data_IF_683345230171
#
_entry.id   IF_683345230171
#
_cell.length_a   1.000
_cell.length_b   1.000
_cell.length_c   1.000
_cell.angle_alpha   90.00
_cell.angle_beta   90.00
_cell.angle_gamma   90.00
#
_symmetry.space_group_name_H-M   'P 1'
#
loop_
_entity.id
_entity.type
_entity.pdbx_description
1 polymer ?
#
# COMPACT_ATOMS: atom_id res chain seq x y z
N UNK A 1 37.16 26.91 -6.33
CA UNK A 1 36.27 25.86 -6.16
C UNK A 1 35.08 26.00 -5.96
N UNK A 2 34.13 26.25 -6.67
CA UNK A 2 32.48 25.81 -6.90
C UNK A 2 32.38 24.82 -6.09
N UNK A 3 32.11 24.38 -4.61
CA UNK A 3 31.54 23.01 -4.85
C UNK A 3 29.92 23.17 -5.10
N UNK A 4 29.39 22.15 -5.44
CA UNK A 4 27.83 22.21 -6.23
C UNK A 4 27.31 21.93 -4.74
N UNK A 5 26.19 23.05 -4.57
CA UNK A 5 24.59 22.99 -3.33
C UNK A 5 24.77 21.54 -3.89
N UNK A 6 24.13 21.22 -4.59
CA UNK A 6 23.65 19.54 -4.56
C UNK A 6 23.94 18.91 -5.92
N UNK A 7 24.12 17.98 -5.64
CA UNK A 7 24.49 17.00 -6.68
C UNK A 7 23.20 16.78 -7.49
N UNK A 8 22.10 16.52 -7.22
CA UNK A 8 20.72 16.38 -7.92
C UNK A 8 19.94 17.16 -7.28
N UNK A 9 18.80 17.90 -8.11
CA UNK A 9 18.12 18.84 -8.11
C UNK A 9 16.33 17.77 -8.04
N UNK A 10 15.58 17.81 -7.16
CA UNK A 10 13.97 17.17 -7.39
C UNK A 10 13.22 18.47 -7.22
N UNK A 11 12.45 18.22 -8.22
CA UNK A 11 10.99 19.07 -7.98
C UNK A 11 9.68 18.40 -7.72
N UNK A 12 9.31 18.59 -6.96
CA UNK A 12 7.70 17.92 -6.53
C UNK A 12 6.80 18.76 -7.39
N UNK A 13 5.59 18.71 -7.61
CA UNK A 13 4.40 18.83 -7.88
C UNK A 13 3.49 19.20 -6.71
N UNK A 14 2.37 19.85 -6.54
CA UNK A 14 2.21 20.45 -5.44
C UNK A 14 1.16 19.88 -4.88
N UNK A 15 0.74 19.69 -3.75
CA UNK A 15 -0.57 18.55 -2.74
C UNK A 15 -1.21 20.10 -2.41
N UNK A 16 -2.94 19.50 -2.81
CA UNK A 16 -3.79 20.17 -2.56
C UNK A 16 -4.87 19.35 -1.66
N UNK A 17 -5.63 20.23 -1.06
CA UNK A 17 -6.52 19.80 0.33
C UNK A 17 -7.74 19.80 -0.77
N UNK A 18 -8.40 18.99 -0.82
CA UNK A 18 -10.14 19.20 -1.19
C UNK A 18 -9.97 20.10 -2.37
N UNK A 19 -9.09 20.33 -3.48
CA UNK A 19 -8.99 20.82 -4.52
C UNK A 19 -8.36 22.47 -3.84
N UNK A 20 -8.01 22.53 -3.31
CA UNK A 20 -7.31 24.26 -2.52
C UNK A 20 -5.85 23.83 -2.30
N UNK A 21 -5.27 25.07 -2.95
CA UNK A 21 -3.30 24.87 -2.72
C UNK A 21 -3.50 24.91 -1.31
N UNK A 22 -2.74 24.02 -0.93
CA UNK A 22 -2.31 23.63 0.09
C UNK A 22 -1.47 24.94 0.61
N UNK A 23 -1.69 25.52 1.96
CA UNK A 23 -0.83 27.27 2.04
C UNK A 23 -1.74 27.36 3.86
N UNK A 24 -0.66 28.20 4.47
CA UNK A 24 -0.31 28.25 5.54
C UNK A 24 -2.00 29.45 5.81
N UNK A 25 -2.06 30.30 4.82
CA UNK A 25 -2.71 31.67 4.58
C UNK A 25 -4.38 30.84 4.56
N UNK A 26 -4.47 29.93 3.82
CA UNK A 26 -5.69 29.07 4.03
C UNK A 26 -6.12 28.19 5.12
N UNK A 27 -5.11 27.91 5.56
CA UNK A 27 -5.05 27.32 7.20
C UNK A 27 -5.09 25.47 7.10
N UNK A 28 -5.16 25.42 5.55
CA UNK A 28 -5.61 23.69 5.15
C UNK A 28 -4.33 23.14 5.34
N UNK A 29 -3.23 23.37 6.00
CA UNK A 29 -1.98 22.57 6.25
C UNK A 29 -1.88 21.00 6.70
N UNK A 30 -1.78 19.84 6.11
CA UNK A 30 -1.80 18.85 6.89
C UNK A 30 -0.76 18.59 7.19
N UNK A 31 -0.39 18.30 8.89
CA UNK A 31 0.63 17.85 9.39
C UNK A 31 1.39 16.41 9.40
N UNK A 32 1.93 15.80 9.47
CA UNK A 32 2.17 14.21 9.38
C UNK A 32 1.81 13.71 10.96
N UNK A 33 2.54 14.47 11.88
CA UNK A 33 2.15 14.10 13.08
C UNK A 33 1.18 14.20 13.81
N UNK A 34 -0.01 14.99 12.96
CA UNK A 34 -1.40 14.79 13.09
C UNK A 34 -2.13 13.71 12.33
N UNK A 35 -1.71 13.35 11.58
CA UNK A 35 -2.40 12.21 10.36
C UNK A 35 -1.96 10.99 10.99
N UNK A 36 -0.83 10.68 11.72
CA UNK A 36 -0.98 9.35 11.77
C UNK A 36 -1.72 8.73 13.36
N UNK A 37 -2.18 9.89 13.68
CA UNK A 37 -2.84 9.47 15.01
C UNK A 37 -4.49 8.78 14.38
N UNK A 38 -4.48 8.97 13.30
CA UNK A 38 -5.79 8.69 12.76
C UNK A 38 -5.64 7.60 11.56
N UNK A 39 -4.99 7.84 10.97
CA UNK A 39 -4.19 6.96 9.71
C UNK A 39 -2.94 6.11 10.14
N UNK A 40 -3.00 4.88 9.51
CA UNK A 40 -1.49 4.01 9.34
C UNK A 40 -0.55 4.57 9.04
N UNK A 41 0.44 4.76 9.13
CA UNK A 41 1.30 5.99 8.45
C UNK A 41 1.77 4.86 6.66
N UNK A 42 1.67 3.42 6.34
CA UNK A 42 1.58 3.65 5.29
C UNK A 42 0.65 3.78 4.26
N UNK A 43 -0.78 4.03 5.34
CA UNK A 43 -1.83 4.34 4.06
C UNK A 43 -1.10 5.63 3.54
N UNK A 44 -0.75 6.19 4.72
CA UNK A 44 -0.20 7.85 4.12
C UNK A 44 0.76 8.41 2.83
N UNK A 45 1.86 6.81 3.49
CA UNK A 45 3.11 6.74 2.64
C UNK A 45 2.19 6.51 1.12
N UNK A 46 1.27 5.15 0.82
CA UNK A 46 0.49 4.69 -0.13
C UNK A 46 -0.18 5.91 -0.80
N UNK A 47 -0.23 7.10 -0.08
CA UNK A 47 -1.70 8.15 -0.67
C UNK A 47 -0.69 8.98 -1.32
N UNK A 48 0.80 9.70 -0.86
CA UNK A 48 1.72 10.18 -1.27
C UNK A 48 2.21 9.61 -2.56
N UNK A 49 2.28 8.16 -2.77
CA UNK A 49 2.83 7.40 -3.82
C UNK A 49 2.27 7.39 -5.34
N UNK A 50 0.30 7.18 -4.55
CA UNK A 50 -0.43 7.20 -5.92
C UNK A 50 -0.56 7.91 -6.84
N UNK A 51 -0.36 9.22 -6.97
CA UNK A 51 0.44 10.24 -7.93
C UNK A 51 1.52 10.40 -7.92
N UNK A 52 2.40 10.72 -9.53
CA UNK A 52 4.07 10.72 -9.73
C UNK A 52 4.15 12.59 -9.55
N UNK A 53 5.34 12.19 -8.70
CA UNK A 53 5.66 13.41 -7.91
C UNK A 53 5.82 14.66 -8.70
N UNK A 54 5.75 14.84 -9.59
CA UNK A 54 5.77 15.88 -10.34
C UNK A 54 4.43 16.72 -10.84
N UNK A 55 3.69 15.76 -10.79
CA UNK A 55 1.92 15.85 -11.05
C UNK A 55 1.41 16.43 -9.60
N UNK A 56 0.47 17.18 -9.69
CA UNK A 56 -0.33 17.90 -8.74
C UNK A 56 -1.28 16.49 -7.94
N UNK A 57 -0.95 16.80 -5.91
CA UNK A 57 -1.78 15.22 -5.67
C UNK A 57 -2.64 16.02 -4.76
N UNK A 58 -3.71 16.05 -4.89
CA UNK A 58 -5.11 16.40 -4.54
C UNK A 58 -5.57 15.65 -2.84
N UNK A 59 -5.21 15.90 -2.31
CA UNK A 59 -5.61 15.18 -0.44
C UNK A 59 -6.79 15.27 0.15
N UNK A 60 -7.36 14.05 -0.24
CA UNK A 60 -8.95 14.03 0.17
C UNK A 60 -9.17 12.82 1.08
N UNK A 61 -10.06 13.18 1.80
CA UNK A 61 -10.68 11.54 2.55
C UNK A 61 -10.63 10.35 1.52
N UNK A 62 -11.30 10.55 0.19
CA UNK A 62 -11.11 9.61 -0.37
C UNK A 62 -10.21 8.81 -1.16
N UNK A 63 -9.32 9.55 -1.29
CA UNK A 63 -7.59 9.12 -1.50
C UNK A 63 -7.17 8.01 -0.42
N UNK A 64 -7.31 8.65 0.66
CA UNK A 64 -6.78 7.71 2.03
C UNK A 64 -7.66 6.50 1.91
N UNK A 65 -8.72 6.69 1.93
CA UNK A 65 -9.58 5.20 1.92
C UNK A 65 -9.38 4.63 0.85
N UNK A 66 -9.22 4.95 -0.22
CA UNK A 66 -9.14 3.94 -1.46
C UNK A 66 -7.50 2.99 -1.40
N UNK A 67 -6.41 4.03 -0.73
CA UNK A 67 -4.85 3.40 -0.62
C UNK A 67 -5.15 2.27 0.63
N UNK A 68 -6.14 2.56 1.49
CA UNK A 68 -5.69 1.86 2.72
C UNK A 68 -6.60 0.77 2.37
N UNK A 69 -7.94 0.89 1.15
CA UNK A 69 -8.42 -0.70 0.92
C UNK A 69 -7.42 -1.56 -0.21
N UNK A 70 -6.77 -0.37 -1.00
CA UNK A 70 -5.25 -0.98 -1.63
C UNK A 70 -4.57 -1.50 -0.80
N UNK A 71 -4.16 -1.33 0.23
CA UNK A 71 -3.14 -1.95 1.31
C UNK A 71 -3.59 -3.25 1.54
N UNK A 72 -5.08 -2.65 1.63
CA UNK A 72 -5.60 -3.96 2.62
C UNK A 72 -5.51 -5.21 1.83
N UNK A 73 -6.08 -5.38 0.23
CA UNK A 73 -5.82 -6.25 -0.42
C UNK A 73 -4.66 -6.57 -0.86
N UNK A 74 -3.29 -5.72 -0.67
CA UNK A 74 -1.89 -6.43 -0.49
C UNK A 74 -1.87 -7.23 0.31
N UNK A 75 -2.23 -6.82 1.84
CA UNK A 75 -1.92 -7.59 2.66
C UNK A 75 -2.24 -8.67 2.88
N UNK A 76 -3.63 -8.89 2.39
CA UNK A 76 -4.61 -10.38 1.78
C UNK A 76 -3.73 -10.59 0.98
N UNK A 77 -3.24 -10.85 0.17
CA UNK A 77 -2.15 -11.93 -0.80
C UNK A 77 -1.30 -11.96 0.19
N UNK A 78 -0.52 -11.60 0.62
CA UNK A 78 0.36 -11.69 1.17
C UNK A 78 0.03 -12.78 2.41
N UNK A 79 -0.96 -12.68 3.26
CA UNK A 79 -1.29 -13.38 3.93
C UNK A 79 -1.97 -14.68 3.46
N UNK A 80 -2.68 -15.06 2.73
CA UNK A 80 -3.19 -16.06 1.46
C UNK A 80 -1.77 -16.84 0.68
N UNK A 81 -0.96 -16.01 1.05
CA UNK A 81 0.98 -16.54 0.22
C UNK A 81 1.59 -16.93 1.41
N UNK A 82 1.32 -17.05 2.81
CA UNK A 82 2.34 -16.90 4.10
C UNK A 82 3.15 -17.91 3.84
N UNK A 83 2.36 -19.35 3.38
CA UNK A 83 2.84 -20.91 3.29
C UNK A 83 3.95 -20.84 2.32
N UNK A 84 3.93 -20.00 1.50
CA UNK A 84 4.73 -19.99 0.01
C UNK A 84 6.37 -19.17 0.66
N UNK A 85 7.66 -20.13 0.26
CA UNK A 85 8.59 -19.06 0.33
C UNK A 85 9.29 -18.26 -1.12
N UNK A 86 8.58 -17.43 -0.69
CA UNK A 86 9.48 -16.22 -1.80
C UNK A 86 10.50 -16.44 -2.52
N UNK A 87 11.48 -17.33 -1.84
CA UNK A 87 12.73 -17.06 -1.86
C UNK A 87 13.44 -18.70 -2.51
N UNK A 88 12.16 -19.21 -2.90
CA UNK A 88 12.80 -20.70 -3.39
C UNK A 88 13.38 -21.06 -4.66
N UNK A 89 13.66 -20.00 -5.14
CA UNK A 89 14.01 -19.77 -6.43
C UNK A 89 13.99 -19.08 -6.54
N UNK A 90 15.02 -18.45 -7.57
CA UNK A 90 15.92 -17.28 -8.40
C UNK A 90 14.94 -16.57 -9.06
N UNK A 91 14.65 -15.51 -8.29
CA UNK A 91 13.52 -14.40 -9.15
C UNK A 91 14.03 -13.22 -9.26
N UNK A 92 13.13 -12.40 -9.82
CA UNK A 92 13.34 -10.96 -10.19
C UNK A 92 12.46 -10.10 -10.30
N UNK A 93 12.70 -8.74 -9.95
CA UNK A 93 11.54 -7.92 -9.85
C UNK A 93 10.54 -8.02 -11.54
N UNK A 94 9.80 -7.84 -11.50
CA UNK A 94 8.71 -7.67 -13.36
C UNK A 94 9.67 -6.84 -13.79
N UNK A 95 9.71 -7.15 -15.22
CA UNK A 95 10.31 -5.52 -15.87
C UNK A 95 9.43 -4.64 -15.99
N UNK A 96 7.93 -5.13 -15.64
CA UNK A 96 7.40 -3.74 -15.47
C UNK A 96 7.16 -2.39 -14.18
N UNK A 97 7.59 -3.41 -13.74
CA UNK A 97 7.46 -2.18 -12.31
C UNK A 97 9.06 -1.57 -12.48
N UNK A 98 10.24 -2.53 -12.83
CA UNK A 98 11.38 -1.57 -12.55
C UNK A 98 11.22 -1.06 -13.87
N UNK A 99 10.38 -1.13 -15.54
CA UNK A 99 10.08 0.02 -16.31
C UNK A 99 9.08 1.09 -15.67
N UNK A 100 8.80 0.92 -14.82
CA UNK A 100 8.46 1.90 -14.02
C UNK A 100 8.55 2.55 -12.99
N UNK A 101 9.85 2.28 -12.17
CA UNK A 101 10.98 2.89 -11.55
C UNK A 101 11.77 3.56 -12.48
N UNK A 102 12.18 3.18 -13.46
CA UNK A 102 13.44 3.99 -14.59
C UNK A 102 12.61 4.81 -15.19
N UNK A 103 11.32 5.33 -15.79
CA UNK A 103 10.27 5.92 -15.75
C UNK A 103 10.07 7.38 -15.13
N UNK A 104 11.32 7.85 -14.48
CA UNK A 104 10.99 8.90 -13.65
C UNK A 104 10.70 8.51 -12.55
N UNK A 105 10.40 7.47 -11.90
CA UNK A 105 10.13 6.53 -10.57
C UNK A 105 8.87 6.98 -10.99
N UNK A 106 8.11 6.44 -11.78
CA UNK A 106 6.33 6.58 -12.21
C UNK A 106 5.83 5.52 -10.72
N UNK A 107 5.55 5.69 -9.73
CA UNK A 107 5.03 5.20 -8.55
C UNK A 107 3.66 4.49 -8.74
N UNK A 108 3.07 5.56 -9.47
CA UNK A 108 1.40 4.99 -9.67
C UNK A 108 1.35 3.80 -10.80
N UNK A 109 2.39 3.60 -11.34
CA UNK A 109 2.61 2.37 -12.59
C UNK A 109 3.09 1.13 -11.97
N UNK A 110 4.08 1.33 -10.85
CA UNK A 110 4.59 0.44 -9.88
C UNK A 110 3.59 0.19 -9.20
N UNK A 111 2.62 0.87 -8.73
CA UNK A 111 1.45 0.37 -8.08
C UNK A 111 0.30 -0.49 -8.62
N UNK A 112 0.17 0.29 -9.65
CA UNK A 112 -1.13 -0.59 -10.90
C UNK A 112 -0.26 -2.07 -10.82
N UNK A 113 0.82 -2.32 -11.45
CA UNK A 113 1.56 -3.46 -11.92
C UNK A 113 1.63 -4.45 -10.56
N UNK A 114 1.54 -4.25 -9.01
CA UNK A 114 1.43 -4.59 -7.90
C UNK A 114 -0.06 -5.39 -7.68
N UNK A 115 -0.73 -4.36 -8.11
CA UNK A 115 -2.42 -4.52 -8.24
C UNK A 115 -2.32 -5.67 -8.97
N UNK A 116 -2.26 -5.71 -10.36
CA UNK A 116 -2.46 -6.71 -11.74
C UNK A 116 -1.77 -8.05 -10.98
N UNK A 117 -0.37 -7.64 -10.62
CA UNK A 117 -0.03 -9.02 -9.79
C UNK A 117 -0.92 -9.82 -8.87
N UNK A 118 -0.83 -9.02 -7.56
CA UNK A 118 -2.13 -9.35 -6.74
C UNK A 118 -3.66 -10.15 -7.54
N UNK A 119 -3.73 -9.92 -8.35
CA UNK A 119 -5.25 -10.05 -8.87
C UNK A 119 -4.76 -11.77 -9.06
N UNK A 120 -3.85 -12.32 -9.31
CA UNK A 120 -3.17 -13.54 -10.36
C UNK A 120 -3.06 -14.52 -9.44
N UNK A 121 -3.73 -14.56 -7.91
CA UNK A 121 -3.50 -14.80 -6.51
C UNK A 121 -4.18 -16.56 -6.84
N UNK A 122 -5.27 -15.96 -8.07
CA UNK A 122 -5.95 -17.96 -7.73
C UNK A 122 -5.47 -18.85 -8.70
N UNK A 123 -4.45 -18.37 -9.12
CA UNK A 123 -3.56 -19.50 -10.43
C UNK A 123 -3.37 -20.66 -9.37
N UNK A 124 -3.02 -21.62 -9.83
CA UNK A 124 -2.54 -22.67 -9.22
C UNK A 124 -1.28 -23.32 -9.68
N UNK A 125 -0.35 -22.22 -10.91
CA UNK A 125 0.93 -22.33 -10.69
C UNK A 125 1.37 -21.97 -9.35
N UNK A 126 2.44 -22.62 -8.62
CA UNK A 126 3.24 -22.66 -7.70
C UNK A 126 4.60 -21.75 -8.05
N UNK A 127 4.76 -21.31 -9.15
CA UNK A 127 5.90 -20.61 -9.80
C UNK A 127 5.17 -19.33 -9.55
N UNK A 128 4.17 -19.13 -10.37
CA UNK A 128 3.60 -17.81 -10.14
C UNK A 128 2.98 -17.07 -8.55
N UNK A 129 2.87 -18.00 -7.82
CA UNK A 129 2.87 -17.80 -6.50
C UNK A 129 3.82 -17.31 -6.14
N UNK A 130 4.83 -18.02 -5.96
CA UNK A 130 6.13 -17.30 -5.56
C UNK A 130 6.96 -15.81 -6.26
N UNK A 131 6.75 -15.75 -7.33
CA UNK A 131 6.63 -14.51 -7.90
C UNK A 131 5.74 -13.47 -7.55
N UNK A 132 4.66 -13.70 -7.03
CA UNK A 132 4.01 -12.61 -6.83
C UNK A 132 4.38 -12.06 -5.54
N UNK A 133 4.85 -13.00 -4.18
CA UNK A 133 5.19 -12.88 -3.32
C UNK A 133 6.38 -11.78 -3.12
N UNK A 134 7.64 -12.55 -3.80
CA UNK A 134 8.27 -12.14 -4.14
C UNK A 134 8.43 -10.47 -4.46
N UNK A 135 7.75 -10.66 -5.72
CA UNK A 135 7.61 -8.74 -6.16
C UNK A 135 6.65 -7.88 -5.18
N UNK A 136 5.57 -8.54 -4.70
CA UNK A 136 5.25 -7.77 -3.01
C UNK A 136 6.08 -7.30 -2.07
N UNK A 137 6.96 -8.41 -1.45
CA UNK A 137 8.27 -7.95 -0.35
C UNK A 137 9.38 -7.36 -1.31
N UNK A 138 9.70 -7.13 -2.12
CA UNK A 138 11.10 -6.65 -2.56
C UNK A 138 10.74 -5.07 -3.26
N UNK A 139 9.28 -5.33 -3.76
CA UNK A 139 8.77 -3.48 -4.09
C UNK A 139 8.70 -2.80 -2.98
N UNK A 140 7.64 -4.14 -2.27
CA UNK A 140 7.36 -3.16 -0.73
C UNK A 140 8.09 -2.80 -0.06
N UNK A 141 9.46 -3.33 0.28
CA UNK A 141 11.02 -2.49 0.36
C UNK A 141 11.08 -1.13 -0.26
N UNK A 142 11.28 -1.23 -1.46
CA UNK A 142 11.98 -0.21 -2.05
C UNK A 142 10.77 1.16 -2.11
N UNK A 143 9.11 0.77 -1.65
CA UNK A 143 8.53 2.19 -1.31
C UNK A 143 8.16 2.15 -0.05
N UNK A 144 8.66 1.45 0.56
CA UNK A 144 8.14 1.33 1.91
C UNK A 144 7.11 1.64 2.51
N UNK A 145 6.59 -0.11 1.54
CA UNK A 145 5.31 -0.25 2.09
C UNK A 145 5.19 -1.91 2.52
N UNK A 146 4.26 -2.51 3.09
CA UNK A 146 4.31 -4.13 3.21
C UNK A 146 5.23 -4.30 4.37
N UNK A 147 5.48 -3.40 5.37
CA UNK A 147 6.32 -3.49 6.23
C UNK A 147 6.26 -4.05 7.50
N UNK A 148 4.66 -4.47 7.44
CA UNK A 148 3.78 -4.97 8.77
C UNK A 148 3.57 -6.66 8.60
N UNK A 149 3.75 -7.12 9.86
CA UNK A 149 2.82 -8.60 9.00
C UNK A 149 1.60 -8.37 9.03
N UNK A 150 1.24 -9.36 7.92
CA UNK A 150 0.06 -9.07 7.49
C UNK A 150 -1.13 -9.66 8.15
N UNK A 151 -1.08 -10.72 9.29
CA UNK A 151 -2.02 -10.91 10.39
C UNK A 151 -2.26 -9.85 11.28
N UNK A 152 -1.29 -9.07 11.65
CA UNK A 152 -1.23 -7.76 12.47
C UNK A 152 -2.02 -6.84 11.71
N UNK A 153 -1.80 -6.41 10.38
CA UNK A 153 -2.10 -5.53 9.69
C UNK A 153 -3.82 -5.94 9.66
N UNK A 154 -4.22 -6.80 9.15
CA UNK A 154 -5.58 -6.88 9.04
C UNK A 154 -6.45 -7.67 10.25
N UNK A 155 -5.75 -7.29 11.72
CA UNK A 155 -6.05 -7.52 12.84
C UNK A 155 -6.90 -8.82 13.15
N UNK A 156 -5.92 -9.60 12.56
CA UNK A 156 -6.20 -11.22 12.83
C UNK A 156 -5.27 -11.37 14.43
N UNK A 157 -5.99 -11.96 15.40
CA UNK A 157 -5.45 -11.97 16.82
C UNK A 157 -5.33 -10.86 17.74
N UNK A 158 -6.18 -9.68 17.43
CA UNK A 158 -6.75 -8.77 17.92
C UNK A 158 -8.40 -9.13 18.90
N UNK A 159 -8.21 -10.66 19.30
CA UNK A 159 -9.41 -11.06 20.19
C UNK A 159 -8.97 -11.43 21.63
N UNK A 160 -8.10 -10.46 22.15
CA UNK A 160 -8.25 -10.62 23.35
C UNK A 160 -10.14 -10.82 24.46
N UNK A 161 -10.70 -10.22 23.34
CA UNK A 161 -12.21 -10.33 23.75
C UNK A 161 -13.77 -10.36 23.12
N UNK A 162 -13.12 -11.29 22.34
CA UNK A 162 -14.04 -11.73 21.14
C UNK A 162 -14.82 -12.89 21.97
N UNK A 163 -15.91 -13.34 22.50
CA UNK A 163 -16.55 -14.16 22.66
C UNK A 163 -17.14 -14.95 21.72
N UNK A 164 -16.15 -16.08 21.61
CA UNK A 164 -16.69 -17.51 20.40
C UNK A 164 -17.96 -17.66 20.40
N UNK A 165 -18.45 -17.99 21.79
CA UNK A 165 -19.84 -18.68 21.31
C UNK A 165 -20.74 -17.14 20.80
N UNK A 166 -20.78 -15.96 21.28
CA UNK A 166 -21.25 -14.69 20.85
C UNK A 166 -21.49 -14.66 19.33
N UNK A 167 -20.02 -14.89 18.47
CA UNK A 167 -20.37 -15.20 17.32
C UNK A 167 -21.01 -16.07 16.71
N UNK A 168 -20.60 -17.14 16.97
CA UNK A 168 -21.18 -18.80 16.53
C UNK A 168 -23.18 -18.55 17.00
N UNK A 169 -23.09 -17.61 18.05
CA UNK A 169 -24.67 -17.47 18.05
C UNK A 169 -25.11 -16.64 17.10
N UNK A 170 -24.50 -15.48 16.54
CA UNK A 170 -24.66 -14.57 16.03
C UNK A 170 -24.94 -15.03 14.47
N UNK A 171 -24.03 -16.11 13.62
CA UNK A 171 -23.64 -16.91 12.48
C UNK A 171 -25.13 -17.49 13.17
N UNK A 172 -25.65 -18.45 14.18
CA UNK A 172 -26.97 -19.42 13.76
C UNK A 172 -28.04 -18.42 13.73
N UNK A 173 -28.14 -17.65 14.21
CA UNK A 173 -29.14 -16.21 14.28
C UNK A 173 -29.62 -15.91 12.96
N UNK A 174 -28.16 -15.11 12.39
CA UNK A 174 -28.41 -15.41 10.68
C UNK A 174 -28.83 -16.30 9.76
N UNK A 175 -28.53 -17.57 10.04
CA UNK A 175 -28.31 -18.81 8.92
C UNK A 175 -30.01 -19.12 9.33
N UNK A 176 -30.32 -18.70 10.74
CA UNK A 176 -32.58 -19.37 10.57
C UNK A 176 -33.06 -18.09 10.02
N UNK A 177 -32.95 -17.53 10.00
CA UNK A 177 -33.60 -16.18 9.16
C UNK A 177 -33.53 -15.71 7.77
N UNK A 178 -32.53 -17.20 7.41
CA UNK A 178 -32.79 -17.37 5.67
C UNK A 178 -33.53 -18.96 4.92
#
# INVERSE_FOLDING_TARGET
NVQSFANFWFHNGFVNVEGEKMSKSIGNIRLVHQLIKDYKGEVLRMALLSAHYRQPLNWTKDIIRQNSTMLDRLYRTLKDLENIDAYAKSNTISSNIIEGLYDDLNTPKVIAELNILSNQISSKDENKKIEIKFNLLEVGKILGILQENPSKWLGYGKSENLDETMIEGLIKDRNEVR
#
